data_IF_981720353627
#
_entry.id   IF_981720353627
#
_cell.length_a   1.000
_cell.length_b   1.000
_cell.length_c   1.000
_cell.angle_alpha   90.00
_cell.angle_beta   90.00
_cell.angle_gamma   90.00
#
_symmetry.space_group_name_H-M   'P 1'
#
loop_
_entity.id
_entity.type
_entity.pdbx_description
1 polymer ?
#
# COMPACT_ATOMS: atom_id res chain seq x y z
N UNK A 1 0.46 -12.45 1.33
CA UNK A 1 1.41 -11.61 1.00
C UNK A 1 0.10 -10.15 1.22
N UNK A 2 1.09 -8.83 1.54
CA UNK A 2 0.22 -7.42 1.99
C UNK A 2 0.86 -6.63 1.41
N UNK A 3 0.49 -5.47 0.94
CA UNK A 3 0.65 -4.18 0.20
C UNK A 3 0.47 -3.45 0.90
N UNK A 4 1.43 -2.08 1.17
CA UNK A 4 0.79 -1.45 2.56
C UNK A 4 2.09 -0.34 2.01
N UNK A 5 1.49 1.08 2.06
CA UNK A 5 2.54 2.50 2.91
C UNK A 5 3.30 2.53 3.77
N UNK A 6 3.01 1.85 4.76
CA UNK A 6 3.48 2.14 5.91
C UNK A 6 5.25 1.51 6.10
N UNK A 7 6.32 2.24 5.57
CA UNK A 7 7.37 2.42 5.82
C UNK A 7 8.13 2.64 7.61
N UNK A 8 6.98 1.90 8.53
CA UNK A 8 7.35 2.48 9.74
C UNK A 8 8.68 0.96 9.90
N UNK A 9 9.62 1.11 10.39
CA UNK A 9 10.77 0.10 10.42
C UNK A 9 10.57 -1.02 11.27
N UNK A 10 9.80 -0.52 12.51
CA UNK A 10 8.96 -1.55 13.22
C UNK A 10 7.99 -1.94 13.18
N UNK A 11 7.03 -2.01 12.73
CA UNK A 11 6.20 -2.84 11.38
C UNK A 11 6.74 -3.42 10.55
N UNK A 12 7.66 -2.88 9.66
CA UNK A 12 8.45 -3.43 8.27
C UNK A 12 8.81 -4.84 8.56
N UNK A 13 9.72 -5.05 10.04
CA UNK A 13 10.13 -5.79 10.27
C UNK A 13 9.25 -6.58 11.02
N UNK A 14 8.10 -6.46 11.78
CA UNK A 14 6.83 -7.29 12.07
C UNK A 14 6.57 -8.17 11.23
N UNK A 15 6.08 -7.64 10.16
CA UNK A 15 5.36 -7.97 8.97
C UNK A 15 6.46 -8.97 8.24
N UNK A 16 7.51 -8.74 7.93
CA UNK A 16 8.83 -9.32 7.50
C UNK A 16 8.81 -10.61 8.12
N UNK A 17 8.80 -10.79 9.63
CA UNK A 17 8.56 -12.28 10.46
C UNK A 17 7.54 -13.18 9.99
N UNK A 18 6.63 -12.15 9.81
CA UNK A 18 5.11 -13.04 9.48
C UNK A 18 4.09 -13.15 8.22
N UNK A 19 4.55 -12.50 7.34
CA UNK A 19 4.03 -12.08 5.97
C UNK A 19 5.12 -11.76 5.31
N UNK A 20 5.13 -12.12 3.86
CA UNK A 20 5.49 -11.01 2.77
C UNK A 20 5.20 -9.54 2.69
N UNK A 21 5.79 -8.76 2.94
CA UNK A 21 5.13 -7.05 2.42
C UNK A 21 5.39 -6.51 1.17
N UNK A 22 4.87 -5.85 0.60
CA UNK A 22 4.91 -5.02 -0.55
C UNK A 22 5.12 -3.65 -0.50
N UNK A 23 5.94 -2.71 -0.55
CA UNK A 23 5.66 -1.54 0.07
C UNK A 23 5.63 -0.37 -1.17
N UNK A 24 4.97 0.17 -0.66
CA UNK A 24 4.27 1.41 -1.58
C UNK A 24 4.90 2.98 -1.10
N UNK A 25 5.76 3.66 -2.14
CA UNK A 25 6.31 4.96 -2.15
C UNK A 25 5.28 5.68 -1.61
N UNK A 26 6.04 6.62 -1.59
CA UNK A 26 4.89 8.00 -0.64
C UNK A 26 5.76 9.35 -1.22
N UNK A 27 4.85 10.25 -1.80
CA UNK A 27 5.29 11.86 -1.92
C UNK A 27 5.85 12.31 -0.72
N UNK A 28 6.77 13.18 -1.06
CA UNK A 28 7.53 13.81 0.28
C UNK A 28 7.44 15.77 -0.61
N UNK A 29 7.20 16.43 0.15
CA UNK A 29 7.27 17.84 -0.31
C UNK A 29 8.22 18.19 -0.07
N UNK A 30 9.31 19.58 -0.23
CA UNK A 30 10.22 20.50 0.58
C UNK A 30 10.09 20.63 1.83
N UNK A 31 9.06 21.09 2.17
CA UNK A 31 8.46 20.82 3.39
C UNK A 31 8.87 19.65 4.66
N UNK A 32 9.03 18.31 3.56
CA UNK A 32 8.84 17.50 4.60
C UNK A 32 7.92 16.90 5.05
N UNK A 33 6.76 17.78 4.38
CA UNK A 33 5.23 16.79 4.79
C UNK A 33 5.03 15.18 3.97
N UNK A 34 4.41 14.45 4.40
CA UNK A 34 4.08 13.22 4.34
C UNK A 34 2.82 13.61 3.18
N UNK A 35 3.04 13.41 1.84
CA UNK A 35 1.57 13.75 1.12
C UNK A 35 1.69 12.37 0.65
N UNK A 36 0.86 11.92 -0.06
CA UNK A 36 0.17 10.89 -0.84
C UNK A 36 1.38 9.56 -0.94
N UNK A 37 0.46 8.44 -1.66
CA UNK A 37 1.21 7.12 -2.21
C UNK A 37 1.14 7.46 -4.20
N UNK A 38 2.11 7.92 -4.49
CA UNK A 38 2.55 8.25 -5.85
C UNK A 38 1.67 7.39 -6.64
N UNK A 39 0.76 8.19 -7.61
CA UNK A 39 0.18 7.21 -8.92
C UNK A 39 0.17 6.17 -9.47
N UNK A 40 1.50 5.93 -9.83
CA UNK A 40 2.19 4.54 -10.33
C UNK A 40 1.97 3.85 -9.44
N UNK A 41 2.21 3.81 -8.22
CA UNK A 41 2.01 2.21 -7.24
C UNK A 41 0.61 1.68 -7.13
N UNK A 42 -0.29 2.40 -8.13
CA UNK A 42 -1.30 1.61 -7.94
C UNK A 42 -1.64 1.31 -9.56
N UNK A 43 -0.80 0.93 -10.50
CA UNK A 43 -0.67 0.21 -11.08
C UNK A 43 -0.45 -0.94 -11.53
N UNK A 44 -1.12 -2.16 -11.77
CA UNK A 44 -0.74 -3.33 -11.47
C UNK A 44 0.41 -4.05 -11.96
N UNK A 45 1.11 -3.53 -13.26
CA UNK A 45 2.09 -4.05 -13.20
C UNK A 45 3.62 -3.83 -12.50
N UNK A 46 3.74 -2.45 -12.84
CA UNK A 46 4.41 -2.03 -11.33
C UNK A 46 4.16 -2.60 -9.67
N UNK A 47 3.20 -3.39 -9.41
CA UNK A 47 2.86 -3.89 -8.35
C UNK A 47 3.35 -5.05 -8.52
N UNK A 48 3.11 -6.13 -10.04
CA UNK A 48 3.91 -7.46 -10.09
C UNK A 48 5.23 -6.89 -10.21
N UNK A 49 5.65 -6.13 -10.59
CA UNK A 49 7.42 -6.10 -10.85
C UNK A 49 7.56 -6.42 -9.35
N UNK A 50 7.34 -5.30 -8.42
CA UNK A 50 7.62 -5.48 -7.18
C UNK A 50 6.63 -7.26 -6.13
N UNK A 51 6.24 -7.67 -6.50
CA UNK A 51 5.82 -8.96 -6.38
C UNK A 51 6.84 -10.05 -6.54
N UNK A 52 7.41 -9.67 -7.52
CA UNK A 52 8.13 -10.78 -8.45
C UNK A 52 9.79 -10.33 -7.89
N UNK A 53 9.89 -9.35 -7.28
CA UNK A 53 11.67 -9.65 -6.25
C UNK A 53 11.22 -10.12 -4.82
N UNK A 54 9.96 -9.90 -4.33
CA UNK A 54 10.06 -10.40 -2.97
C UNK A 54 9.14 -12.26 -2.91
N UNK A 55 8.18 -12.16 -4.14
CA UNK A 55 7.46 -13.31 -3.71
C UNK A 55 6.89 -13.65 -5.78
N UNK A 56 8.46 -14.16 -6.19
CA UNK A 56 8.24 -14.93 -7.78
C UNK A 56 6.61 -15.57 -7.82
N UNK A 57 6.60 -16.59 -7.07
CA UNK A 57 6.08 -17.43 -6.95
C UNK A 57 4.34 -17.00 -6.88
N UNK A 58 4.57 -15.40 -7.14
CA UNK A 58 3.11 -15.46 -6.81
C UNK A 58 2.58 -14.27 -7.68
N UNK A 59 3.74 -14.09 -8.67
CA UNK A 59 3.40 -12.59 -9.65
C UNK A 59 1.74 -13.24 -10.20
N UNK A 60 1.61 -14.55 -10.97
CA UNK A 60 0.49 -15.03 -11.87
C UNK A 60 -0.43 -14.90 -11.39
N UNK A 61 -0.60 -15.02 -10.02
CA UNK A 61 -1.86 -14.69 -8.74
C UNK A 61 -2.86 -13.50 -9.54
N UNK A 62 -4.36 -14.22 -9.52
CA UNK A 62 -5.33 -13.35 -9.87
C UNK A 62 -5.28 -12.13 -8.71
N UNK A 63 -5.25 -12.92 -7.28
CA UNK A 63 -4.78 -11.98 -6.25
C UNK A 63 -3.80 -12.10 -5.06
N UNK A 64 -2.35 -11.64 -5.60
CA UNK A 64 -1.62 -11.83 -4.93
C UNK A 64 -1.73 -11.09 -3.47
N UNK A 65 -2.25 -10.04 -3.26
CA UNK A 65 -2.91 -10.10 -2.16
C UNK A 65 -3.89 -10.41 -1.21
N UNK A 66 -3.50 -10.62 0.05
CA UNK A 66 -4.44 -11.54 0.98
C UNK A 66 -5.29 -10.09 1.79
N UNK A 67 -4.41 -8.93 1.60
CA UNK A 67 -4.65 -7.33 2.70
C UNK A 67 -3.79 -6.81 2.10
N UNK A 68 -4.81 -5.50 1.55
CA UNK A 68 -4.01 -3.87 1.05
C UNK A 68 -3.79 -3.43 2.65
N UNK A 69 -3.19 -2.89 3.15
CA UNK A 69 -3.02 -1.11 4.44
C UNK A 69 -3.04 -0.04 3.79
N UNK A 70 -3.90 0.25 3.70
CA UNK A 70 -4.04 2.22 2.88
C UNK A 70 -4.36 3.02 4.00
N UNK A 71 -3.02 3.86 4.59
CA UNK A 71 -3.27 5.24 5.07
C UNK A 71 -4.38 5.97 4.26
N UNK A 72 -5.68 6.21 4.68
CA UNK A 72 -6.56 7.16 3.87
C UNK A 72 -6.05 8.83 3.85
N UNK A 73 -5.90 8.99 5.70
CA UNK A 73 -5.28 10.32 5.43
C UNK A 73 -3.88 10.05 6.24
N UNK A 74 -2.85 11.01 5.51
CA UNK A 74 -1.41 11.69 6.28
C UNK A 74 -1.88 12.31 7.45
N UNK A 75 -0.75 12.43 7.96
CA UNK A 75 -1.10 13.25 9.41
C UNK A 75 -0.83 14.85 9.15
N UNK A 76 -0.20 15.18 8.03
CA UNK A 76 -0.13 15.97 7.63
C UNK A 76 -1.22 16.76 6.15
N UNK A 77 -2.85 16.01 6.66
CA UNK A 77 -3.74 16.11 6.02
C UNK A 77 -3.79 16.12 4.22
N UNK A 78 -3.76 14.99 3.89
CA UNK A 78 -3.10 14.25 2.63
C UNK A 78 -4.57 13.15 3.00
N UNK A 79 -5.77 13.43 1.99
CA UNK A 79 -6.58 12.45 2.15
C UNK A 79 -7.19 11.79 1.11
N UNK A 80 -6.75 10.79 0.67
CA UNK A 80 -7.34 9.67 -0.41
C UNK A 80 -8.40 9.48 -0.91
N UNK A 81 -9.02 9.57 -1.90
CA UNK A 81 -9.66 8.94 -2.76
C UNK A 81 -10.12 7.39 -2.09
N UNK A 82 -10.96 6.94 -1.27
CA UNK A 82 -11.31 5.36 -1.41
C UNK A 82 -11.73 4.47 -2.05
N UNK A 83 -12.49 5.13 -3.09
CA UNK A 83 -13.08 4.80 -4.15
C UNK A 83 -11.89 4.43 -5.30
N UNK A 84 -10.93 5.66 -5.82
CA UNK A 84 -10.14 5.19 -6.78
C UNK A 84 -9.22 4.08 -6.34
N UNK A 85 -9.08 3.93 -4.99
CA UNK A 85 -8.04 2.67 -4.25
C UNK A 85 -8.97 1.07 -4.56
N UNK A 86 -9.92 1.47 -4.16
CA UNK A 86 -10.80 0.04 -4.43
C UNK A 86 -10.91 -0.49 -6.01
N UNK A 87 -11.24 1.04 -6.75
CA UNK A 87 -11.61 0.77 -8.56
C UNK A 87 -9.81 0.17 -8.98
N UNK A 88 -8.60 1.13 -8.38
CA UNK A 88 -7.22 0.98 -9.29
C UNK A 88 -6.94 -0.93 -8.58
N UNK A 89 -6.94 -0.90 -7.75
CA UNK A 89 -6.25 -2.41 -6.87
C UNK A 89 -7.14 -3.39 -6.37
N UNK A 90 -8.41 -3.23 -6.24
CA UNK A 90 -9.39 -4.07 -5.40
C UNK A 90 -9.28 -5.61 -5.91
N UNK A 91 -9.38 -5.50 -7.41
CA UNK A 91 -9.38 -6.74 -7.98
C UNK A 91 -7.89 -7.56 -7.66
N UNK A 92 -6.87 -7.07 -7.59
CA UNK A 92 -5.89 -7.75 -6.82
C UNK A 92 -5.54 -8.37 -4.93
N UNK A 93 -6.40 -7.98 -4.82
CA UNK A 93 -6.73 -7.90 -3.28
C UNK A 93 -8.09 -8.50 -2.39
N UNK A 94 -7.46 -9.52 -1.48
CA UNK A 94 -8.90 -9.92 -0.68
C UNK A 94 -9.36 -9.06 0.49
N UNK A 95 -9.35 -8.02 0.41
CA UNK A 95 -9.33 -7.22 1.52
C UNK A 95 -8.69 -5.88 1.17
N UNK A 96 -9.22 -4.94 2.08
CA UNK A 96 -8.21 -3.74 2.12
C UNK A 96 -8.95 -3.03 3.53
N UNK A 97 -7.90 -2.62 4.25
CA UNK A 97 -7.52 -1.85 5.43
C UNK A 97 -7.63 -0.73 4.88
N UNK A 98 -8.60 0.30 4.84
CA UNK A 98 -7.79 2.07 5.20
C UNK A 98 -8.01 2.07 6.50
N UNK A 99 -6.80 2.78 6.98
CA UNK A 99 -6.48 3.05 8.55
C UNK A 99 -6.84 4.32 8.43
N UNK A 100 -8.13 5.05 8.95
CA UNK A 100 -8.13 6.26 8.95
C UNK A 100 -8.36 7.11 10.30
N UNK A 101 -7.48 6.31 11.58
CA UNK A 101 -7.31 6.65 12.58
C UNK A 101 -7.07 8.37 13.04
N UNK A 102 -6.65 9.02 11.80
CA UNK A 102 -6.48 10.50 11.63
C UNK A 102 -7.53 11.04 10.67
N UNK A 103 -8.28 10.62 10.15
CA UNK A 103 -9.24 10.84 9.41
C UNK A 103 -11.03 10.64 10.49
N UNK A 104 -10.83 11.75 11.31
CA UNK A 104 -12.39 11.85 11.96
C UNK A 104 -12.69 13.49 10.99
N UNK A 105 -13.38 12.56 9.92
CA UNK A 105 -14.41 14.07 9.14
C UNK A 105 -15.51 13.67 9.18
#
# INVERSE_FOLDING_TARGET
>A
MTVTTTNLTTTAHYYRRAQTPVYLETARNPYGFIGGIDAHCFEEDYLRELINEVAPQRVRDVRPFRLAVIQLGTYDGTIYNARQVVDKIGHLCDYILFDSALGRL
#
